data_IF_099196365177
#
_entry.id   IF_099196365177
#
_cell.length_a   1.000
_cell.length_b   1.000
_cell.length_c   1.000
_cell.angle_alpha   90.00
_cell.angle_beta   90.00
_cell.angle_gamma   90.00
#
_symmetry.space_group_name_H-M   'P 1'
#
loop_
_entity.id
_entity.type
_entity.pdbx_description
1 polymer ?
#
# COMPACT_ATOMS: atom_id res chain seq x y z
N UNK A 1 17.52 9.53 -24.67
CA UNK A 1 17.51 9.39 -23.10
C UNK A 1 16.29 8.75 -22.74
N UNK A 2 16.08 7.95 -22.29
CA UNK A 2 14.34 7.01 -21.93
C UNK A 2 14.33 7.73 -20.70
N UNK A 3 13.20 8.70 -20.83
CA UNK A 3 12.41 9.27 -19.20
C UNK A 3 12.24 7.65 -18.90
N UNK A 4 12.71 7.89 -17.48
CA UNK A 4 12.37 6.29 -16.87
C UNK A 4 11.13 7.02 -16.13
N UNK A 5 9.91 7.14 -16.50
CA UNK A 5 8.56 7.16 -16.01
C UNK A 5 8.26 6.52 -15.43
N UNK A 6 8.37 6.02 -14.14
CA UNK A 6 8.55 5.37 -12.94
C UNK A 6 7.26 4.49 -13.32
N UNK A 7 7.13 3.11 -13.96
CA UNK A 7 5.59 2.56 -14.27
C UNK A 7 5.10 2.75 -13.25
N UNK A 8 3.96 3.32 -13.35
CA UNK A 8 2.63 3.31 -12.26
C UNK A 8 1.86 1.97 -12.30
N UNK A 9 1.87 1.06 -13.43
CA UNK A 9 1.41 -0.37 -13.30
C UNK A 9 2.20 -0.97 -12.16
N UNK A 10 2.71 -0.82 -11.88
CA UNK A 10 3.78 -1.76 -11.03
C UNK A 10 3.56 -1.17 -9.11
N UNK A 11 2.73 0.10 -8.91
CA UNK A 11 2.44 0.45 -7.93
C UNK A 11 1.30 -0.44 -7.50
N UNK A 12 1.32 -0.64 -6.48
CA UNK A 12 -0.35 -1.55 -6.03
C UNK A 12 -0.87 -0.83 -4.97
N UNK A 13 -2.05 -1.26 -5.54
CA UNK A 13 -3.27 -0.41 -4.48
C UNK A 13 -3.06 -0.45 -3.09
N UNK A 14 -3.72 0.27 -2.19
CA UNK A 14 -4.02 0.39 -0.97
C UNK A 14 -5.25 0.59 -0.49
N UNK A 15 -5.56 -0.95 0.25
CA UNK A 15 -6.74 -0.43 0.98
C UNK A 15 -6.55 -0.57 2.51
N UNK A 16 -7.63 0.89 2.84
CA UNK A 16 -7.99 1.37 4.06
C UNK A 16 -6.91 2.78 4.30
N UNK A 17 -7.41 3.10 5.25
CA UNK A 17 -6.35 4.75 5.56
C UNK A 17 -6.50 5.31 4.57
N UNK A 18 -5.88 6.37 5.03
CA UNK A 18 -5.97 8.05 4.31
C UNK A 18 -5.69 7.86 3.08
N UNK A 19 -5.07 6.56 2.26
CA UNK A 19 -4.93 6.36 0.63
C UNK A 19 -5.29 5.45 0.16
N UNK A 20 -6.75 4.75 0.89
CA UNK A 20 -7.53 3.84 0.40
C UNK A 20 -7.57 3.99 -1.52
N UNK A 21 -7.73 3.11 -1.88
CA UNK A 21 -8.21 2.94 -3.42
C UNK A 21 -7.06 3.63 -4.29
N UNK A 22 -5.61 4.16 -3.40
CA UNK A 22 -4.67 4.83 -4.89
C UNK A 22 -3.53 3.88 -4.50
N UNK A 23 -2.81 4.02 -5.93
CA UNK A 23 -1.62 3.31 -6.11
C UNK A 23 -0.22 3.61 -5.68
N UNK A 24 0.26 3.21 -4.82
CA UNK A 24 1.47 4.15 -4.33
C UNK A 24 2.60 3.60 -3.95
N UNK A 25 2.94 2.17 -3.64
CA UNK A 25 4.20 1.77 -3.86
C UNK A 25 4.46 0.51 -4.65
N UNK A 26 5.53 0.12 -5.41
CA UNK A 26 5.77 -1.55 -5.46
C UNK A 26 5.75 -2.03 -4.55
N UNK A 27 5.51 -3.47 -5.06
CA UNK A 27 5.95 -4.80 -4.25
C UNK A 27 6.96 -4.29 -3.11
N UNK A 28 7.54 -4.53 -2.11
CA UNK A 28 8.16 -4.42 -0.96
C UNK A 28 7.56 -5.03 0.58
N UNK A 29 8.28 -4.57 1.47
CA UNK A 29 8.12 -5.28 2.63
C UNK A 29 6.70 -4.32 3.33
N UNK A 30 7.59 -3.17 3.28
CA UNK A 30 6.64 -2.14 4.29
C UNK A 30 6.93 -0.67 3.38
N UNK A 31 6.20 -0.19 3.20
CA UNK A 31 5.91 1.79 3.00
C UNK A 31 5.38 2.24 4.18
N UNK A 32 5.72 3.68 3.96
CA UNK A 32 5.35 4.58 5.38
C UNK A 32 4.85 5.77 4.43
N UNK A 33 4.24 6.58 4.92
CA UNK A 33 3.67 8.07 4.42
C UNK A 33 3.17 8.76 5.85
N UNK A 34 3.41 9.93 5.50
CA UNK A 34 3.32 11.06 6.62
C UNK A 34 2.05 11.75 6.28
N UNK A 35 1.07 11.59 6.30
CA UNK A 35 0.05 12.27 6.23
C UNK A 35 -0.63 13.54 6.61
N UNK A 36 -0.53 14.97 6.64
CA UNK A 36 -1.05 16.23 6.31
C UNK A 36 -0.92 16.97 7.26
N UNK A 37 -1.15 17.98 7.92
CA UNK A 37 -0.93 18.80 9.13
C UNK A 37 -1.75 18.39 10.23
N UNK A 38 -1.31 18.79 11.46
CA UNK A 38 -1.61 18.50 12.50
C UNK A 38 -3.39 18.25 13.06
N UNK A 39 -4.20 18.91 11.86
CA UNK A 39 -5.17 19.38 12.19
C UNK A 39 -6.17 18.22 11.70
N UNK A 40 -5.40 17.40 10.38
CA UNK A 40 -6.23 16.11 9.71
C UNK A 40 -6.37 15.51 10.72
N UNK A 41 -7.93 14.66 10.47
CA UNK A 41 -8.14 13.21 11.14
C UNK A 41 -7.51 12.16 10.81
N UNK A 42 -6.60 11.96 10.00
CA UNK A 42 -5.47 11.30 9.64
C UNK A 42 -4.00 11.79 9.57
N UNK A 43 -4.15 12.87 10.45
CA UNK A 43 -2.98 13.19 10.81
C UNK A 43 -2.10 12.10 11.29
N UNK A 44 -0.69 12.18 11.00
CA UNK A 44 0.04 11.03 11.32
C UNK A 44 0.98 10.45 10.45
N UNK A 45 1.96 9.34 10.99
CA UNK A 45 2.44 8.40 10.32
C UNK A 45 1.99 6.87 10.21
N UNK A 46 1.62 7.03 9.14
CA UNK A 46 0.44 5.76 8.63
C UNK A 46 1.92 4.45 7.87
N UNK A 47 1.96 3.11 8.66
CA UNK A 47 2.93 2.49 8.00
C UNK A 47 1.77 1.15 7.01
N UNK A 48 2.22 0.65 5.75
CA UNK A 48 1.32 0.10 5.67
C UNK A 48 2.36 -0.87 5.01
N UNK A 49 1.61 -2.51 5.23
CA UNK A 49 2.64 -3.67 4.96
C UNK A 49 1.58 -4.65 3.99
N UNK A 50 2.88 -4.87 2.86
CA UNK A 50 2.41 -5.57 1.86
C UNK A 50 1.48 -6.87 2.46
N UNK A 51 0.23 -7.39 1.66
CA UNK A 51 -0.59 -8.42 1.98
C UNK A 51 -1.18 -8.58 1.00
N UNK A 52 -1.82 -9.80 0.75
CA UNK A 52 -2.02 -10.78 0.15
C UNK A 52 -3.61 -10.22 -0.05
N UNK A 53 -4.75 -9.88 -1.24
CA UNK A 53 -5.75 -9.81 -0.96
C UNK A 53 -6.73 -10.76 -1.95
N UNK A 54 -7.52 -11.93 -0.99
CA UNK A 54 -8.09 -13.03 -0.95
C UNK A 54 -9.32 -13.09 -2.54
N UNK A 55 -9.64 -12.02 -2.47
CA UNK A 55 -11.01 -11.64 -3.47
C UNK A 55 -10.23 -10.87 -4.85
N UNK A 56 -9.53 -10.46 -4.82
CA UNK A 56 -8.83 -9.69 -6.18
C UNK A 56 -8.01 -10.38 -6.87
N UNK A 57 -7.37 -11.84 -5.91
CA UNK A 57 -5.95 -12.85 -5.72
C UNK A 57 -4.96 -11.38 -6.41
N UNK A 58 -4.50 -10.70 -5.56
CA UNK A 58 -3.42 -10.11 -6.08
C UNK A 58 -2.79 -9.22 -4.66
N UNK A 59 -1.51 -8.53 -4.88
CA UNK A 59 -0.65 -7.85 -4.17
C UNK A 59 -1.23 -6.83 -3.98
N UNK A 60 -1.43 -6.08 -2.21
CA UNK A 60 -2.37 -4.66 -1.93
C UNK A 60 -1.28 -4.43 -0.97
N UNK A 61 -1.41 -3.27 -0.63
CA UNK A 61 -0.90 -2.41 0.52
C UNK A 61 -1.81 -2.54 1.32
N UNK A 62 -1.70 -2.48 3.44
CA UNK A 62 -2.59 -2.46 3.81
C UNK A 62 -2.15 -1.96 4.98
N UNK A 63 -2.86 -1.40 5.76
CA UNK A 63 -2.46 -1.33 7.15
C UNK A 63 -2.46 -2.54 8.16
N UNK A 64 -1.62 -2.77 9.07
CA UNK A 64 -1.50 -3.87 10.18
C UNK A 64 -2.94 -4.25 10.35
N UNK A 65 -3.44 -3.32 10.56
CA UNK A 65 -4.96 -3.83 11.42
C UNK A 65 -5.62 -4.62 10.81
N UNK A 66 -5.53 -4.43 9.13
CA UNK A 66 -6.49 -4.77 8.72
C UNK A 66 -6.25 -6.72 8.48
N UNK A 67 -7.52 -7.05 9.06
CA UNK A 67 -6.98 -8.68 9.18
C UNK A 67 -7.94 -9.54 7.88
N UNK A 68 -8.80 -9.01 7.52
CA UNK A 68 -9.66 -9.46 6.30
C UNK A 68 -8.21 -9.53 5.00
N UNK A 69 -7.44 -9.31 5.01
CA UNK A 69 -6.06 -9.37 3.96
C UNK A 69 -4.91 -10.79 4.91
N UNK A 70 -4.29 -11.24 3.33
CA UNK A 70 -3.76 -12.57 4.04
C UNK A 70 -2.38 -11.75 4.08
N UNK A 71 -1.31 -12.62 5.05
CA UNK A 71 0.17 -12.63 4.53
C UNK A 71 0.27 -12.79 2.98
N UNK A 72 1.70 -12.19 2.76
CA UNK A 72 2.02 -12.35 1.13
C UNK A 72 2.80 -14.14 1.01
N UNK A 73 2.32 -15.14 0.39
CA UNK A 73 2.96 -16.26 0.55
C UNK A 73 3.80 -15.88 -0.53
N UNK A 74 5.43 -15.93 0.05
CA UNK A 74 6.29 -16.11 -0.33
C UNK A 74 6.82 -17.03 -1.49
N UNK A 75 5.84 -17.88 -1.57
CA UNK A 75 6.10 -19.16 -2.23
C UNK A 75 5.43 -18.74 -3.96
N UNK A 76 6.52 -18.27 -4.60
CA UNK A 76 6.46 -18.26 -6.41
C UNK A 76 7.50 -18.47 -6.82
#
# INVERSE_FOLDING_TARGET
>A
MKHMERDESQKLLVIGGPFDGQRMARAGDEFTEVVGPKNSRFYGRHTYNLRWHPMLKKLVWALPENKSLKRPTTDA
#
